data_IF_330114012340
#
_entry.id   IF_330114012340
#
_cell.length_a   1.000
_cell.length_b   1.000
_cell.length_c   1.000
_cell.angle_alpha   90.00
_cell.angle_beta   90.00
_cell.angle_gamma   90.00
#
_symmetry.space_group_name_H-M   'P 1'
#
loop_
_entity.id
_entity.type
_entity.pdbx_description
1 polymer ?
#
# COMPACT_ATOMS: atom_id res chain seq x y z
N UNK A 1 75.80 2.54 -17.32
CA UNK A 1 75.12 2.52 -16.07
C UNK A 1 75.48 3.60 -15.74
N UNK A 2 74.04 4.26 -15.20
CA UNK A 2 73.90 5.93 -14.41
C UNK A 2 75.29 6.44 -14.03
N UNK A 3 75.13 7.80 -14.28
CA UNK A 3 75.02 8.71 -13.09
C UNK A 3 75.67 10.48 -13.69
N UNK A 4 74.68 11.33 -13.41
CA UNK A 4 75.06 12.50 -12.79
C UNK A 4 75.14 13.81 -14.20
N UNK A 5 74.70 14.69 -13.89
CA UNK A 5 74.46 16.14 -13.72
C UNK A 5 73.03 16.85 -14.12
N UNK A 6 72.34 17.38 -12.76
CA UNK A 6 72.07 18.28 -12.02
C UNK A 6 72.90 19.73 -12.56
N UNK A 7 72.37 20.76 -12.13
CA UNK A 7 72.46 22.00 -12.47
C UNK A 7 71.84 22.68 -14.28
N UNK A 8 71.58 23.42 -13.95
CA UNK A 8 70.79 24.62 -13.13
C UNK A 8 70.14 25.77 -14.37
N UNK A 9 69.30 26.50 -13.31
CA UNK A 9 68.43 27.69 -14.01
C UNK A 9 67.07 27.99 -12.94
N UNK A 10 66.93 28.10 -11.90
CA UNK A 10 67.72 29.40 -10.80
C UNK A 10 65.70 30.21 -11.52
N UNK A 11 65.04 29.76 -10.41
CA UNK A 11 65.25 31.35 -9.29
C UNK A 11 64.83 32.76 -10.02
N UNK A 12 63.12 33.22 -9.47
CA UNK A 12 62.76 34.10 -8.94
C UNK A 12 61.53 34.52 -8.43
N UNK A 13 60.85 34.27 -7.51
CA UNK A 13 59.47 34.98 -7.88
C UNK A 13 58.71 35.04 -5.98
N UNK A 14 59.62 35.13 -4.97
CA UNK A 14 59.26 35.32 -3.54
C UNK A 14 58.13 36.15 -3.13
N UNK A 15 56.85 35.86 -2.49
CA UNK A 15 55.96 36.27 -2.00
C UNK A 15 55.01 35.23 -2.03
N UNK A 16 55.23 34.65 -0.78
CA UNK A 16 54.73 35.25 0.79
C UNK A 16 53.33 34.97 0.83
N UNK A 17 53.08 33.73 1.85
CA UNK A 17 51.44 33.59 2.33
C UNK A 17 51.34 35.23 2.83
N UNK A 18 49.70 34.88 3.07
CA UNK A 18 48.84 35.67 4.12
C UNK A 18 47.73 36.74 3.54
N UNK A 19 46.54 36.44 4.26
CA UNK A 19 45.75 37.64 4.58
C UNK A 19 44.51 37.72 3.44
N UNK A 20 43.37 36.62 3.21
CA UNK A 20 42.28 37.30 3.24
C UNK A 20 41.83 38.57 2.79
N UNK A 21 41.25 38.55 1.08
CA UNK A 21 40.54 39.42 0.98
C UNK A 21 39.09 39.02 -0.13
N UNK A 22 38.45 39.18 0.66
CA UNK A 22 37.07 37.92 0.28
C UNK A 22 36.02 39.61 -0.11
N UNK A 23 36.55 40.13 -0.98
CA UNK A 23 35.59 41.33 -1.45
C UNK A 23 35.96 41.80 -3.31
N UNK A 24 36.42 41.11 -4.05
CA UNK A 24 36.12 41.96 -5.50
C UNK A 24 36.10 40.94 -6.29
N UNK A 25 35.40 39.55 -6.37
CA UNK A 25 34.21 38.86 -6.84
C UNK A 25 32.69 38.80 -5.91
N UNK A 26 31.85 39.93 -5.43
CA UNK A 26 30.70 39.82 -5.02
C UNK A 26 29.88 40.95 -5.95
N UNK A 27 30.42 40.96 -7.20
CA UNK A 27 29.21 41.71 -7.84
C UNK A 27 29.13 40.63 -9.46
N UNK A 28 29.35 39.52 -9.18
CA UNK A 28 28.29 39.18 -9.81
C UNK A 28 27.25 37.62 -9.17
N UNK A 29 26.41 38.02 -8.88
CA UNK A 29 25.74 36.80 -8.23
C UNK A 29 26.26 35.62 -8.69
N UNK A 30 26.80 34.78 -8.15
CA UNK A 30 26.70 33.04 -8.93
C UNK A 30 25.61 32.67 -8.37
N UNK A 31 24.07 33.08 -8.74
CA UNK A 31 22.77 32.63 -9.11
C UNK A 31 22.60 32.46 -10.58
N UNK A 32 23.04 31.50 -10.94
CA UNK A 32 23.12 30.26 -12.01
C UNK A 32 22.54 29.28 -11.16
N UNK A 33 21.44 29.20 -10.15
CA UNK A 33 20.42 28.35 -10.12
C UNK A 33 20.06 27.68 -11.35
N UNK A 34 20.84 26.57 -11.97
CA UNK A 34 20.99 26.14 -12.79
C UNK A 34 19.54 25.04 -12.49
N UNK A 35 18.28 25.32 -12.84
CA UNK A 35 17.14 25.22 -13.48
C UNK A 35 17.29 23.77 -12.95
N UNK A 36 17.33 22.80 -12.69
CA UNK A 36 17.43 21.78 -13.03
C UNK A 36 15.76 21.28 -13.82
N UNK A 37 15.97 20.94 -15.05
CA UNK A 37 14.85 20.59 -15.93
C UNK A 37 14.06 19.62 -15.05
N UNK A 38 12.63 20.15 -14.96
CA UNK A 38 11.86 19.15 -14.21
C UNK A 38 11.31 17.67 -14.80
N UNK A 39 11.32 16.92 -14.61
CA UNK A 39 10.25 15.77 -15.34
C UNK A 39 9.26 16.10 -16.36
N UNK A 40 8.79 17.06 -15.80
CA UNK A 40 7.06 17.52 -16.81
C UNK A 40 7.55 18.42 -18.15
N UNK A 41 8.88 19.05 -17.83
CA UNK A 41 9.73 19.65 -19.05
C UNK A 41 9.79 18.99 -19.66
N UNK A 42 10.58 17.78 -19.32
CA UNK A 42 11.20 16.66 -20.42
C UNK A 42 9.97 15.77 -20.85
N UNK A 43 8.97 15.63 -19.92
CA UNK A 43 7.86 14.97 -20.90
C UNK A 43 7.30 15.77 -21.93
N UNK A 44 7.31 16.92 -21.84
CA UNK A 44 6.35 18.11 -23.04
C UNK A 44 7.38 18.21 -24.03
N UNK A 45 8.81 18.28 -23.71
CA UNK A 45 10.13 18.39 -24.77
C UNK A 45 9.95 16.84 -25.73
N UNK A 46 9.60 16.07 -24.91
CA UNK A 46 9.86 14.90 -25.44
C UNK A 46 8.19 14.33 -26.56
N UNK A 47 7.36 15.29 -25.99
CA UNK A 47 5.89 15.00 -26.39
C UNK A 47 5.67 15.88 -27.75
N UNK A 48 6.37 16.75 -27.82
CA UNK A 48 6.94 18.10 -29.23
C UNK A 48 7.47 17.28 -30.23
N UNK A 49 8.14 16.10 -30.17
CA UNK A 49 8.71 15.34 -30.95
C UNK A 49 7.61 14.59 -31.70
N UNK A 50 6.77 14.17 -31.30
CA UNK A 50 5.48 13.30 -31.96
C UNK A 50 4.26 14.16 -32.71
N UNK A 51 4.04 13.91 -33.77
CA UNK A 51 2.76 14.17 -34.48
C UNK A 51 1.59 14.51 -33.39
N UNK A 52 0.64 14.96 -33.74
CA UNK A 52 -0.54 16.05 -32.99
C UNK A 52 -1.14 14.64 -33.28
N UNK A 53 -1.87 13.51 -34.09
CA UNK A 53 -2.30 12.85 -34.11
C UNK A 53 -2.29 11.66 -32.87
N UNK A 54 -1.14 11.65 -32.71
CA UNK A 54 -0.61 10.93 -31.42
C UNK A 54 -0.65 11.37 -29.87
N UNK A 55 -0.40 12.22 -29.75
CA UNK A 55 -0.53 13.75 -28.38
C UNK A 55 -2.36 13.60 -28.52
N UNK A 56 -3.12 13.78 -29.27
CA UNK A 56 -4.20 13.95 -29.22
C UNK A 56 -5.02 12.58 -29.41
N UNK A 57 -4.59 11.73 -29.47
CA UNK A 57 -4.92 9.98 -28.98
C UNK A 57 -4.62 9.87 -27.60
N UNK A 58 -3.83 10.10 -26.93
CA UNK A 58 -3.40 9.80 -26.05
C UNK A 58 -4.05 10.70 -24.55
N UNK A 59 -4.32 11.85 -25.03
CA UNK A 59 -4.93 12.40 -24.50
C UNK A 59 -6.55 12.09 -24.04
N UNK A 60 -6.90 11.73 -25.79
CA UNK A 60 -8.26 11.18 -25.72
C UNK A 60 -8.44 9.98 -24.73
N UNK A 61 -7.50 9.49 -24.66
CA UNK A 61 -7.24 7.89 -24.01
C UNK A 61 -7.45 7.96 -22.72
N UNK A 62 -6.39 8.99 -22.36
CA UNK A 62 -6.45 9.60 -20.74
C UNK A 62 -7.70 9.79 -19.82
N UNK A 63 -8.36 11.11 -20.79
CA UNK A 63 -9.59 11.57 -20.40
C UNK A 63 -10.43 10.60 -20.71
N UNK A 64 -10.58 9.67 -21.63
CA UNK A 64 -11.86 8.61 -21.68
C UNK A 64 -11.50 7.62 -20.08
N UNK A 65 -10.42 7.43 -20.04
CA UNK A 65 -9.56 6.14 -18.66
C UNK A 65 -10.22 7.20 -17.44
N UNK A 66 -9.83 8.30 -17.28
CA UNK A 66 -10.48 8.97 -16.05
C UNK A 66 -11.39 9.22 -15.92
N UNK A 67 -12.90 9.61 -17.39
CA UNK A 67 -14.00 9.33 -17.29
C UNK A 67 -14.40 7.96 -16.49
N UNK A 68 -13.75 6.64 -17.40
CA UNK A 68 -14.17 5.46 -17.26
C UNK A 68 -14.45 4.95 -15.57
N UNK A 69 -13.07 5.16 -15.18
CA UNK A 69 -12.91 5.15 -13.72
C UNK A 69 -13.67 5.64 -12.99
N UNK A 70 -13.74 6.93 -13.05
CA UNK A 70 -15.00 7.66 -12.29
C UNK A 70 -16.56 7.01 -12.25
N UNK A 71 -16.54 6.58 -13.64
CA UNK A 71 -18.17 6.14 -14.11
C UNK A 71 -18.10 4.26 -13.48
N UNK A 72 -16.89 3.91 -13.95
CA UNK A 72 -17.21 2.48 -12.68
C UNK A 72 -17.10 2.53 -11.13
N UNK A 73 -16.27 3.17 -10.92
CA UNK A 73 -16.41 3.38 -9.44
C UNK A 73 -17.62 3.84 -8.73
N UNK A 74 -18.90 4.97 -9.38
CA UNK A 74 -20.14 5.12 -9.34
C UNK A 74 -20.98 3.92 -9.46
N UNK A 75 -20.54 3.18 -10.47
CA UNK A 75 -20.97 2.00 -10.75
C UNK A 75 -21.10 0.71 -9.60
N UNK A 76 -19.93 0.77 -9.54
CA UNK A 76 -19.38 -0.34 -8.23
C UNK A 76 -19.78 -0.13 -7.03
N UNK A 77 -20.02 0.98 -6.63
CA UNK A 77 -20.67 1.76 -5.60
C UNK A 77 -22.71 1.47 -5.69
N UNK A 78 -22.68 1.81 -6.89
CA UNK A 78 -24.35 1.36 -6.84
C UNK A 78 -24.59 0.28 -7.18
N UNK A 79 -23.87 -0.62 -7.75
CA UNK A 79 -23.74 -1.76 -8.04
C UNK A 79 -23.95 -2.89 -6.86
N UNK A 80 -22.78 -2.63 -6.05
CA UNK A 80 -22.63 -3.11 -4.26
C UNK A 80 -24.10 -3.21 -4.02
N UNK A 81 -24.63 -1.97 -3.77
CA UNK A 81 -25.04 -1.37 -2.92
C UNK A 81 -26.71 -2.18 -2.73
N UNK A 82 -26.97 -2.30 -4.50
CA UNK A 82 -28.47 -3.06 -5.42
C UNK A 82 -28.17 -4.72 -4.82
N UNK A 83 -26.69 -4.96 -4.91
CA UNK A 83 -26.48 -6.80 -4.81
C UNK A 83 -26.86 -7.20 -3.15
N UNK A 84 -25.78 -6.07 -2.66
CA UNK A 84 -26.30 -6.88 -0.90
C UNK A 84 -27.51 -6.13 -0.45
N UNK A 85 -28.40 -5.58 -0.92
CA UNK A 85 -29.98 -5.26 -0.45
C UNK A 85 -30.74 -6.48 -0.99
N UNK A 86 -30.23 -6.79 -2.39
CA UNK A 86 -31.18 -7.93 -3.27
C UNK A 86 -30.70 -9.28 -2.64
N UNK A 87 -29.36 -9.27 -1.84
CA UNK A 87 -28.80 -10.67 -1.38
C UNK A 87 -29.82 -10.56 -0.22
N UNK A 88 -29.55 -9.81 0.69
CA UNK A 88 -30.34 -9.95 1.90
C UNK A 88 -31.50 -10.29 1.71
N UNK A 89 -32.48 -9.70 1.07
CA UNK A 89 -34.10 -10.25 0.95
C UNK A 89 -34.31 -11.34 0.60
N UNK A 90 -33.58 -11.73 0.19
CA UNK A 90 -33.99 -13.60 -1.07
C UNK A 90 -33.05 -14.50 0.11
N UNK A 91 -32.27 -13.93 1.00
CA UNK A 91 -31.79 -14.92 1.95
C UNK A 91 -32.37 -15.11 3.15
N UNK A 92 -32.99 -13.54 3.57
CA UNK A 92 -33.34 -13.64 4.78
C UNK A 92 -34.81 -15.33 5.28
N UNK A 93 -35.38 -15.29 4.63
CA UNK A 93 -36.71 -16.20 4.60
C UNK A 93 -36.01 -17.98 4.72
N UNK A 94 -34.84 -18.18 3.69
CA UNK A 94 -33.88 -19.26 3.51
C UNK A 94 -33.05 -19.68 5.18
N UNK A 95 -32.52 -18.37 5.38
CA UNK A 95 -31.85 -18.06 6.96
C UNK A 95 -32.45 -18.84 8.06
N UNK A 96 -34.19 -18.72 7.78
CA UNK A 96 -34.77 -18.12 9.13
C UNK A 96 -35.15 -20.37 8.71
N UNK A 97 -35.26 -20.69 7.82
CA UNK A 97 -35.90 -22.33 7.49
C UNK A 97 -34.27 -23.14 8.15
N UNK A 98 -33.20 -22.71 8.12
CA UNK A 98 -31.91 -23.32 8.75
C UNK A 98 -31.82 -23.05 9.93
N UNK A 99 -32.76 -22.10 10.54
CA UNK A 99 -32.23 -21.89 11.73
C UNK A 99 -33.29 -22.14 12.65
N UNK A 100 -34.37 -22.44 11.66
CA UNK A 100 -35.45 -23.45 12.76
C UNK A 100 -34.97 -24.95 12.53
N UNK A 101 -34.57 -25.39 11.66
CA UNK A 101 -34.26 -26.94 11.55
C UNK A 101 -32.61 -27.26 12.59
N UNK A 102 -32.12 -26.20 12.67
CA UNK A 102 -31.02 -25.86 13.78
C UNK A 102 -31.44 -26.08 15.48
N UNK A 103 -32.43 -24.90 15.56
CA UNK A 103 -33.21 -25.37 17.32
C UNK A 103 -33.80 -26.60 17.22
N UNK A 104 -34.47 -27.02 16.55
CA UNK A 104 -35.05 -28.71 16.99
C UNK A 104 -34.16 -29.55 16.94
N UNK A 105 -32.99 -29.42 16.29
CA UNK A 105 -32.00 -30.48 16.38
C UNK A 105 -31.29 -29.87 17.67
N UNK A 106 -30.97 -28.48 18.12
CA UNK A 106 -30.45 -28.69 19.33
C UNK A 106 -31.34 -28.67 20.49
N UNK A 107 -32.71 -28.34 20.24
CA UNK A 107 -33.75 -28.70 21.52
C UNK A 107 -33.87 -30.24 21.45
N UNK A 108 -33.83 -31.07 20.34
CA UNK A 108 -33.51 -32.65 20.51
C UNK A 108 -31.99 -32.96 21.66
N UNK A 109 -31.17 -31.90 21.22
CA UNK A 109 -29.68 -32.47 22.19
C UNK A 109 -29.82 -32.33 23.27
N UNK A 110 -30.13 -31.52 23.81
CA UNK A 110 -30.34 -30.44 24.94
C UNK A 110 -31.63 -31.56 26.26
N UNK A 111 -32.62 -31.91 25.80
CA UNK A 111 -33.37 -33.01 26.03
C UNK A 111 -33.04 -34.33 26.39
N UNK A 112 -32.58 -34.70 24.98
CA UNK A 112 -31.62 -35.78 25.62
C UNK A 112 -30.26 -35.76 26.34
N UNK A 113 -29.87 -34.61 27.02
CA UNK A 113 -28.51 -34.34 27.67
C UNK A 113 -29.01 -33.64 29.65
N UNK A 114 -30.80 -33.05 29.17
CA UNK A 114 -31.10 -32.63 30.41
C UNK A 114 -31.98 -34.17 31.16
N UNK A 115 -32.66 -34.90 29.90
CA UNK A 115 -33.25 -36.57 30.81
C UNK A 115 -32.25 -37.33 31.27
N UNK A 116 -30.78 -37.31 30.35
CA UNK A 116 -29.99 -38.31 31.04
C UNK A 116 -29.12 -37.57 31.75
N UNK A 117 -29.42 -36.20 32.09
CA UNK A 117 -28.55 -35.34 32.92
C UNK A 117 -26.69 -35.54 32.15
N UNK A 118 -25.91 -34.68 32.70
CA UNK A 118 -24.44 -34.87 32.67
C UNK A 118 -23.58 -35.85 33.04
N UNK A 119 -24.39 -36.45 33.74
CA UNK A 119 -24.39 -38.44 33.83
C UNK A 119 -24.48 -39.49 32.90
N UNK A 120 -25.67 -39.15 32.06
CA UNK A 120 -25.74 -41.07 31.44
C UNK A 120 -24.45 -41.02 30.63
N UNK A 121 -23.76 -40.14 29.76
CA UNK A 121 -22.83 -40.13 29.57
C UNK A 121 -21.76 -40.82 30.57
N UNK A 122 -21.44 -40.77 31.73
CA UNK A 122 -21.04 -40.80 32.55
C UNK A 122 -21.12 -42.35 33.23
N UNK A 123 -22.38 -43.18 32.78
CA UNK A 123 -23.15 -44.37 33.49
C UNK A 123 -23.01 -45.11 32.41
N UNK A 124 -22.39 -45.42 31.25
CA UNK A 124 -22.16 -46.18 29.95
C UNK A 124 -20.62 -46.47 30.13
N UNK A 125 -20.08 -46.74 31.12
CA UNK A 125 -18.72 -47.26 31.07
C UNK A 125 -18.08 -47.56 32.77
N UNK A 126 -17.87 -48.88 32.63
CA UNK A 126 -17.86 -49.39 33.97
C UNK A 126 -16.22 -49.32 34.53
N UNK A 127 -15.95 -48.28 34.88
CA UNK A 127 -14.82 -47.46 36.10
C UNK A 127 -14.63 -45.68 35.96
N UNK A 128 -14.17 -45.57 37.23
CA UNK A 128 -13.33 -44.60 37.66
C UNK A 128 -13.97 -43.33 38.20
N UNK A 129 -14.65 -43.10 38.99
CA UNK A 129 -14.55 -41.40 39.47
C UNK A 129 -13.93 -40.56 39.29
N UNK A 130 -14.12 -39.15 39.54
CA UNK A 130 -12.99 -38.28 40.12
C UNK A 130 -14.38 -36.68 39.88
N UNK A 131 -14.61 -36.34 41.69
CA UNK A 131 -15.14 -34.89 42.38
C UNK A 131 -14.33 -34.14 41.89
N UNK A 132 -15.08 -33.30 41.38
CA UNK A 132 -14.52 -31.94 41.32
C UNK A 132 -13.50 -31.34 42.36
N UNK A 133 -12.62 -30.86 42.19
CA UNK A 133 -11.29 -30.07 43.13
C UNK A 133 -11.98 -29.08 44.21
N UNK A 134 -11.53 -28.84 45.22
CA UNK A 134 -12.14 -28.32 46.27
C UNK A 134 -10.64 -27.25 46.35
N UNK A 135 -11.13 -25.78 46.02
CA UNK A 135 -9.60 -25.26 45.95
C UNK A 135 -10.26 -23.67 47.29
N UNK A 136 -8.78 -24.31 47.99
CA UNK A 136 -8.79 -23.29 49.70
C UNK A 136 -7.59 -22.41 49.31
#
# INVERSE_FOLDING_TARGET
MATIEELDLTDSGMGSSDIRSPEVKSILPDEEEEDDESLTERLIGLTEMFPEEIRNFGYNLGSCLTSRLKALYKFSCSATWIMFSTSAIIFAPIIIEIERAQMEEMQRSQQKQALLGPSAAMHMGPGMGMGPPVQR
#
